data_IF_787452240322
#
_entry.id   IF_787452240322
#
_cell.length_a   1.000
_cell.length_b   1.000
_cell.length_c   1.000
_cell.angle_alpha   90.00
_cell.angle_beta   90.00
_cell.angle_gamma   90.00
#
_symmetry.space_group_name_H-M   'P 1'
#
loop_
_entity.id
_entity.type
_entity.pdbx_description
1 polymer ?
#
# COMPACT_ATOMS: atom_id res chain seq x y z
N UNK A 1 14.94 -15.37 3.34
CA UNK A 1 13.65 -16.51 3.44
C UNK A 1 13.26 -16.02 2.54
N UNK A 2 13.43 -16.07 0.82
CA UNK A 2 11.82 -15.94 0.29
C UNK A 2 10.50 -15.65 0.79
N UNK A 3 9.87 -14.56 1.14
CA UNK A 3 8.48 -15.01 1.43
C UNK A 3 7.31 -15.71 0.43
N UNK A 4 6.77 -16.42 0.52
CA UNK A 4 5.93 -16.67 -0.13
C UNK A 4 4.52 -15.72 0.15
N UNK A 5 4.94 -14.63 -0.83
CA UNK A 5 3.98 -13.53 -1.28
C UNK A 5 3.15 -14.42 -2.20
N UNK A 6 1.83 -14.67 -1.59
CA UNK A 6 0.59 -15.31 -2.75
C UNK A 6 0.36 -14.44 -3.93
N UNK A 7 0.27 -15.46 -5.19
CA UNK A 7 0.31 -14.47 -6.36
C UNK A 7 -0.63 -13.51 -6.42
N UNK A 8 -1.52 -13.76 -6.32
CA UNK A 8 -2.38 -12.61 -6.06
C UNK A 8 -1.96 -11.25 -5.84
N UNK A 9 -0.98 -11.40 -5.10
CA UNK A 9 -0.53 -10.27 -4.40
C UNK A 9 0.83 -9.73 -4.79
N UNK A 10 1.37 -10.46 -5.80
CA UNK A 10 2.85 -10.31 -6.65
C UNK A 10 2.35 -9.09 -7.61
N UNK A 11 1.57 -8.57 -7.80
CA UNK A 11 1.29 -7.19 -8.50
C UNK A 11 2.14 -6.05 -8.51
N UNK A 12 2.95 -6.15 -9.56
CA UNK A 12 3.66 -4.91 -9.72
C UNK A 12 2.98 -3.44 -9.99
N UNK A 13 2.96 -2.79 -8.95
CA UNK A 13 2.74 -1.15 -9.01
C UNK A 13 3.82 -0.48 -7.98
N UNK A 14 3.89 0.64 -8.33
CA UNK A 14 4.97 1.51 -7.97
C UNK A 14 3.94 2.91 -7.36
N UNK A 15 4.08 3.15 -5.89
CA UNK A 15 3.55 3.97 -5.42
C UNK A 15 4.77 4.82 -4.50
N UNK A 16 4.47 6.60 -4.92
CA UNK A 16 5.07 7.70 -4.17
C UNK A 16 4.52 7.86 -3.11
N UNK A 17 4.95 7.45 -1.70
CA UNK A 17 4.56 8.13 -0.49
C UNK A 17 5.05 9.25 -0.28
N UNK A 18 4.14 10.35 0.41
CA UNK A 18 4.64 11.62 0.48
C UNK A 18 5.24 11.30 2.13
N UNK A 19 4.52 10.69 2.52
CA UNK A 19 4.77 10.25 4.38
C UNK A 19 6.17 9.90 4.38
N UNK A 20 6.51 8.35 3.63
CA UNK A 20 8.26 7.97 3.41
C UNK A 20 9.19 8.28 2.69
N UNK A 21 8.62 10.00 2.01
CA UNK A 21 9.52 10.52 0.95
C UNK A 21 10.09 9.26 -0.02
N UNK A 22 9.13 8.62 -0.15
CA UNK A 22 10.41 7.73 -1.15
C UNK A 22 9.01 6.32 -1.96
N UNK A 23 9.25 6.05 -3.78
CA UNK A 23 8.74 5.49 -4.08
C UNK A 23 8.79 4.53 -3.68
N UNK A 24 7.81 3.25 -3.70
CA UNK A 24 8.15 1.75 -2.96
C UNK A 24 7.27 1.04 -4.25
N UNK A 25 8.38 -0.28 -4.39
CA UNK A 25 7.03 -0.98 -5.47
C UNK A 25 6.53 -1.74 -4.27
N UNK A 26 5.28 -2.37 -4.13
CA UNK A 26 4.18 -3.15 -3.82
C UNK A 26 4.24 -4.25 -2.80
N UNK A 27 5.81 -5.19 -3.53
CA UNK A 27 6.02 -6.35 -2.61
C UNK A 27 6.96 -5.66 -1.26
N UNK A 28 7.41 -4.12 -1.70
CA UNK A 28 8.08 -3.83 -0.02
C UNK A 28 7.44 -3.55 0.88
N UNK A 29 6.01 -3.40 0.52
CA UNK A 29 5.68 -3.48 2.19
C UNK A 29 5.57 -4.78 3.05
N UNK A 30 5.94 -5.77 2.38
CA UNK A 30 6.42 -6.52 3.45
C UNK A 30 7.54 -6.55 4.48
N UNK A 31 8.38 -5.80 4.13
CA UNK A 31 9.40 -5.40 4.61
C UNK A 31 9.40 -4.06 5.73
N UNK A 32 8.30 -3.50 5.01
CA UNK A 32 8.00 -2.25 5.80
C UNK A 32 7.89 -2.41 7.37
N UNK A 33 8.44 -1.75 8.31
CA UNK A 33 8.43 -1.62 9.96
C UNK A 33 6.80 -1.33 10.23
N UNK A 34 6.33 -2.04 10.81
CA UNK A 34 5.06 -1.59 11.91
C UNK A 34 4.09 -0.18 11.48
N UNK A 35 5.19 0.76 12.12
CA UNK A 35 4.90 2.39 11.79
C UNK A 35 4.60 2.85 10.29
N UNK A 36 5.93 2.41 9.51
CA UNK A 36 5.97 2.70 8.10
C UNK A 36 4.59 2.29 7.62
N UNK A 37 3.98 1.11 7.89
CA UNK A 37 3.18 0.73 7.16
C UNK A 37 1.86 1.63 8.00
N UNK A 38 1.79 1.88 8.65
CA UNK A 38 0.65 2.49 9.19
C UNK A 38 0.61 3.67 8.65
N UNK A 39 1.55 4.41 7.97
CA UNK A 39 1.84 5.81 7.16
C UNK A 39 1.64 5.35 5.78
N UNK A 40 1.27 4.31 5.34
CA UNK A 40 1.19 4.14 4.19
C UNK A 40 -0.78 3.53 3.78
N UNK A 41 -1.07 2.85 5.12
CA UNK A 41 -2.33 3.01 5.24
C UNK A 41 -3.15 4.32 5.71
N UNK A 42 -2.45 5.44 6.06
CA UNK A 42 -3.21 6.40 6.48
C UNK A 42 -3.23 7.11 4.84
N UNK A 43 -2.27 7.59 4.21
CA UNK A 43 -2.00 8.25 2.95
C UNK A 43 -2.57 7.60 1.75
N UNK A 44 -2.90 6.38 1.73
CA UNK A 44 -3.20 5.68 0.95
C UNK A 44 -5.33 5.69 1.08
N UNK A 45 -5.44 5.61 2.77
CA UNK A 45 -7.08 6.04 2.57
C UNK A 45 -7.11 7.29 2.77
N UNK A 46 -6.34 8.38 2.92
CA UNK A 46 -6.65 10.20 2.35
C UNK A 46 -7.42 9.55 1.25
N UNK A 47 -5.91 8.95 0.22
CA UNK A 47 -6.53 9.22 -1.44
C UNK A 47 -7.55 8.85 -2.10
N UNK A 48 -8.04 7.93 -1.11
CA UNK A 48 -9.15 6.54 -1.10
C UNK A 48 -10.79 7.40 -0.67
N UNK A 49 -10.67 8.53 0.18
CA UNK A 49 -11.83 9.26 0.46
C UNK A 49 -11.60 10.49 -0.20
N UNK A 50 -10.77 10.95 -1.19
CA UNK A 50 -10.86 11.94 -2.35
C UNK A 50 -11.40 11.71 -3.83
N UNK A 51 -12.72 12.05 -3.78
CA UNK A 51 -13.80 11.64 -4.94
C UNK A 51 -12.89 12.35 -5.99
N UNK A 52 -12.80 13.78 -6.07
CA UNK A 52 -12.18 14.89 -6.68
C UNK A 52 -10.65 14.16 -7.04
N UNK A 53 -10.14 14.13 -6.19
CA UNK A 53 -8.96 13.02 -6.91
C UNK A 53 -8.74 11.94 -7.66
N UNK A 54 -9.85 10.83 -7.49
CA UNK A 54 -10.60 9.64 -8.48
C UNK A 54 -10.98 10.90 -9.81
N UNK A 55 -11.61 11.61 -9.84
CA UNK A 55 -11.95 12.19 -10.98
C UNK A 55 -10.58 12.71 -11.88
N UNK A 56 -9.57 13.22 -11.17
CA UNK A 56 -8.66 14.13 -11.72
C UNK A 56 -7.49 13.33 -12.21
N UNK A 57 -7.37 12.08 -11.09
CA UNK A 57 -6.28 10.94 -11.24
C UNK A 57 -6.43 9.33 -10.96
N UNK A 58 -7.36 8.78 -12.25
CA UNK A 58 -8.04 7.77 -11.44
C UNK A 58 -7.27 6.60 -11.33
N UNK A 59 -5.44 6.53 -11.85
CA UNK A 59 -4.37 6.26 -12.04
C UNK A 59 -3.65 6.14 -10.48
N UNK A 60 -3.70 7.23 -9.74
CA UNK A 60 -3.20 7.30 -8.54
C UNK A 60 -4.31 6.36 -7.32
N UNK A 61 -5.64 6.93 -7.81
CA UNK A 61 -6.76 6.15 -6.88
C UNK A 61 -6.53 4.70 -6.78
N UNK A 62 -6.35 4.18 -8.33
CA UNK A 62 -6.33 3.12 -7.91
C UNK A 62 -4.96 2.29 -7.39
N UNK A 63 -4.02 2.93 -7.97
CA UNK A 63 -2.53 2.22 -6.81
C UNK A 63 -3.17 2.19 -5.32
N UNK A 64 -3.18 3.88 -4.94
CA UNK A 64 -3.38 3.60 -3.79
C UNK A 64 -4.61 2.94 -2.87
N UNK A 65 -5.74 2.21 -3.81
CA UNK A 65 -6.23 1.11 -3.77
C UNK A 65 -5.40 -0.35 -3.34
N UNK A 66 -4.57 -0.24 -4.44
CA UNK A 66 -3.75 -1.78 -4.10
C UNK A 66 -2.76 -1.46 -2.74
N UNK A 67 -2.09 -0.25 -2.59
CA UNK A 67 -1.24 -0.33 -1.45
C UNK A 67 -2.61 -0.49 -0.40
N UNK A 68 -3.03 0.13 -0.12
CA UNK A 68 -4.09 0.20 1.30
C UNK A 68 -4.47 -1.41 1.21
N UNK A 69 -5.00 -2.31 0.54
CA UNK A 69 -6.06 -3.47 0.11
C UNK A 69 -4.63 -4.41 0.59
N UNK A 70 -2.90 -4.30 0.21
CA UNK A 70 -1.98 -4.97 0.78
C UNK A 70 -1.71 -4.84 2.24
N UNK A 71 -1.73 -3.48 2.93
CA UNK A 71 -1.29 -3.02 3.85
C UNK A 71 -2.27 -3.61 4.59
N UNK A 72 -3.27 -3.46 4.49
CA UNK A 72 -4.12 -4.49 5.44
C UNK A 72 -4.25 -5.55 5.58
N UNK A 73 -3.76 -6.36 4.79
CA UNK A 73 -3.54 -7.82 4.37
C UNK A 73 -2.61 -8.32 5.13
N UNK A 74 -1.00 -6.97 4.77
CA UNK A 74 0.30 -7.86 6.29
C UNK A 74 -0.41 -7.30 7.46
N UNK A 75 -0.91 -6.13 7.46
CA UNK A 75 -1.03 -5.43 9.30
C UNK A 75 -1.89 -7.15 9.77
N UNK A 76 -3.43 -7.47 9.22
CA UNK A 76 -3.69 -8.30 9.76
C UNK A 76 -3.22 -10.07 9.78
N UNK A 77 -2.42 -9.78 8.57
CA UNK A 77 -1.42 -11.28 9.04
C UNK A 77 -1.04 -11.40 10.34
N UNK A 78 0.01 -9.75 10.31
CA UNK A 78 1.10 -10.01 11.30
C UNK A 78 0.25 -9.54 13.43
N UNK A 79 -0.56 -9.25 13.24
CA UNK A 79 -1.49 -9.56 14.65
C UNK A 79 -2.28 -11.11 14.68
N UNK A 80 -1.88 -11.81 13.72
CA UNK A 80 -2.34 -13.13 14.00
C UNK A 80 -1.54 -14.05 14.44
N UNK A 81 -0.24 -13.60 14.34
CA UNK A 81 1.33 -14.17 15.02
C UNK A 81 1.48 -13.57 16.13
#
# INVERSE_FOLDING_TARGET
>A
MARDIPAQEQTRKWFRSHLLGRELELQELYDLAPGELDLLMAETAEIRSDLENKARSHGRWCTAGYVLQLARIIDARRDAE
#
